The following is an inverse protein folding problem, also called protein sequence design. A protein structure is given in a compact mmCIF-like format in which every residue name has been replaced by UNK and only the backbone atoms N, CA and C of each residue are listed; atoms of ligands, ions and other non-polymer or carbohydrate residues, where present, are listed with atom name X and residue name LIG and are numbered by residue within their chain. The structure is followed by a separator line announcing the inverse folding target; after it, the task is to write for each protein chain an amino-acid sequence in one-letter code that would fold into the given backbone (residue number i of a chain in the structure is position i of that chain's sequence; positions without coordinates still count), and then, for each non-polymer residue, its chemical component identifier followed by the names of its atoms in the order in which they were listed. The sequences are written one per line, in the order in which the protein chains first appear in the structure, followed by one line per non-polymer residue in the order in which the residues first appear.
data_IF_290945537745
#
_entry.id   IF_290945537745
#
_cell.length_a   1.000
_cell.length_b   1.000
_cell.length_c   1.000
_cell.angle_alpha   90.00
_cell.angle_beta   90.00
_cell.angle_gamma   90.00
#
_symmetry.space_group_name_H-M   'P 1'
#
loop_
_entity.id
_entity.type
_entity.pdbx_description
1 polymer ?
#
# COMPACT_ATOMS: atom_id res chain seq x y z
N UNK A 1 7.53 3.51 1.43
CA UNK A 1 8.84 3.54 1.63
C UNK A 1 9.35 3.07 3.09
N UNK A 2 10.47 2.00 3.09
CA UNK A 2 10.71 1.49 4.17
C UNK A 2 12.27 2.33 4.60
N UNK A 3 12.24 2.23 6.16
CA UNK A 3 13.07 2.57 6.86
C UNK A 3 13.37 1.71 7.51
N UNK A 4 15.11 0.86 7.58
CA UNK A 4 15.31 0.03 8.05
C UNK A 4 16.06 0.34 9.40
N UNK A 5 16.19 1.82 9.24
CA UNK A 5 17.41 2.11 10.49
C UNK A 5 16.72 2.72 11.88
N UNK A 6 15.48 2.53 12.10
CA UNK A 6 14.88 2.46 12.87
C UNK A 6 15.08 1.89 13.87
N UNK A 7 15.35 2.67 15.30
CA UNK A 7 16.03 1.63 16.58
C UNK A 7 14.84 0.77 17.07
N UNK A 8 13.56 1.03 16.86
CA UNK A 8 12.47 -0.24 17.54
C UNK A 8 12.45 -1.08 16.48
N UNK A 9 12.91 -1.19 15.08
CA UNK A 9 12.91 -2.18 13.82
C UNK A 9 12.48 -1.73 12.60
N UNK A 10 12.12 -1.92 11.49
CA UNK A 10 12.16 -1.51 10.29
C UNK A 10 10.57 -0.65 10.39
N UNK A 11 10.59 0.50 10.07
CA UNK A 11 9.07 1.16 9.87
C UNK A 11 8.97 1.10 8.15
N UNK A 12 7.59 0.67 8.01
CA UNK A 12 6.88 0.69 6.84
C UNK A 12 6.16 1.74 6.29
N UNK A 13 5.86 2.54 5.36
CA UNK A 13 4.74 3.02 5.01
C UNK A 13 4.36 2.77 3.56
N UNK A 14 3.34 2.90 3.51
CA UNK A 14 2.32 2.69 2.40
C UNK A 14 1.46 3.53 1.92
N UNK A 15 1.44 4.07 1.12
CA UNK A 15 0.38 4.97 0.61
C UNK A 15 -0.33 4.45 -1.35
N UNK A 16 -1.76 4.40 -0.69
CA UNK A 16 -2.55 3.96 -2.12
C UNK A 16 -3.25 5.57 -2.51
N UNK A 17 -3.34 5.35 -3.34
CA UNK A 17 -3.60 6.86 -4.44
C UNK A 17 -4.63 6.71 -5.22
N UNK A 18 -6.00 6.57 -5.28
CA UNK A 18 -6.93 6.63 -6.08
C UNK A 18 -7.31 7.72 -6.61
N UNK A 19 -7.97 7.95 -8.02
CA UNK A 19 -8.51 9.00 -8.82
C UNK A 19 -10.41 8.16 -9.17
N UNK A 20 -11.10 9.29 -8.90
CA UNK A 20 -12.22 8.51 -9.09
C UNK A 20 -12.95 9.45 -10.10
N UNK A 21 -12.71 9.34 -11.62
CA UNK A 21 -12.78 9.45 -12.92
C UNK A 21 -14.15 10.00 -13.10
N UNK A 22 -15.38 9.18 -12.33
CA UNK A 22 -16.65 9.54 -12.58
C UNK A 22 -17.01 11.16 -12.73
N UNK A 23 -17.65 12.04 -13.65
CA UNK A 23 -17.57 12.85 -13.74
C UNK A 23 -18.29 13.94 -12.79
N UNK A 24 -19.32 13.16 -12.32
CA UNK A 24 -20.19 13.93 -11.28
C UNK A 24 -21.56 12.98 -10.79
N UNK A 25 -22.44 13.96 -10.29
CA UNK A 25 -23.83 13.15 -9.42
C UNK A 25 -24.64 12.87 -10.66
N UNK A 26 -24.64 13.44 -11.64
CA UNK A 26 -25.72 13.60 -12.92
C UNK A 26 -26.01 11.87 -12.93
N UNK A 27 -25.53 10.68 -12.97
CA UNK A 27 -26.17 9.63 -13.49
C UNK A 27 -25.60 8.78 -11.67
N UNK A 28 -26.73 8.06 -11.44
CA UNK A 28 -26.40 7.15 -10.62
C UNK A 28 -25.49 5.64 -10.50
N UNK A 29 -24.61 5.99 -11.84
CA UNK A 29 -23.29 4.89 -12.16
C UNK A 29 -22.68 5.79 -11.85
N UNK A 30 -22.37 6.97 -11.77
CA UNK A 30 -21.40 7.58 -11.49
C UNK A 30 -21.10 8.35 -10.07
N UNK A 31 -20.86 7.85 -9.11
CA UNK A 31 -21.00 7.95 -7.95
C UNK A 31 -20.02 7.92 -7.18
N UNK A 32 -19.91 8.24 -5.70
CA UNK A 32 -18.30 7.79 -4.67
C UNK A 32 -17.96 6.92 -5.08
N UNK A 33 -16.88 6.64 -4.93
CA UNK A 33 -16.36 5.79 -4.91
C UNK A 33 -15.95 5.27 -3.73
N UNK A 34 -16.92 4.66 -2.90
CA UNK A 34 -16.45 3.76 -1.51
C UNK A 34 -16.19 2.30 -1.68
N UNK A 35 -14.81 2.09 -0.79
CA UNK A 35 -14.22 1.15 -0.74
C UNK A 35 -14.10 0.94 0.71
N UNK A 36 -13.73 -0.51 1.45
CA UNK A 36 -13.22 -0.86 2.51
C UNK A 36 -11.89 -1.55 1.79
N UNK A 37 -10.66 -0.97 2.00
CA UNK A 37 -9.22 -1.51 1.57
C UNK A 37 -8.63 -2.02 2.71
N UNK A 38 -7.90 -3.18 2.25
CA UNK A 38 -6.69 -4.10 3.21
C UNK A 38 -5.67 -3.77 2.33
N UNK A 39 -4.78 -4.07 3.56
CA UNK A 39 -3.25 -4.16 3.35
C UNK A 39 -2.78 -5.09 4.07
N UNK A 40 -2.89 -5.84 3.46
CA UNK A 40 -1.39 -7.75 3.82
C UNK A 40 -0.18 -7.37 4.01
N UNK A 41 0.30 -7.72 5.54
CA UNK A 41 1.78 -7.55 5.90
C UNK A 41 2.17 -8.80 6.08
N UNK A 42 3.29 -8.69 6.65
CA UNK A 42 4.33 -9.78 7.28
C UNK A 42 3.35 -9.94 8.42
N UNK A 43 3.02 -11.67 8.64
CA UNK A 43 2.72 -11.60 10.53
C UNK A 43 3.82 -11.16 11.31
N UNK A 44 3.04 -10.88 12.16
CA UNK A 44 3.69 -10.00 13.21
C UNK A 44 3.60 -8.24 13.68
N UNK A 45 3.51 -7.79 11.76
CA UNK A 45 3.75 -6.50 11.86
C UNK A 45 2.88 -5.85 12.91
N UNK A 46 3.28 -4.26 13.38
CA UNK A 46 2.72 -3.78 14.21
C UNK A 46 2.43 -2.38 13.55
N UNK A 47 1.06 -2.20 13.78
CA UNK A 47 0.45 -0.84 13.57
C UNK A 47 0.62 0.70 14.11
N UNK A 48 0.95 1.49 13.67
CA UNK A 48 1.37 2.82 13.82
C UNK A 48 0.51 3.71 13.76
N UNK A 49 0.68 3.91 12.86
CA UNK A 49 -0.54 5.12 12.27
C UNK A 49 -1.01 5.36 11.08
N UNK A 50 -2.37 5.77 10.69
CA UNK A 50 -2.88 6.25 9.45
C UNK A 50 -3.23 7.24 8.88
N UNK A 51 -3.99 7.56 7.76
CA UNK A 51 -3.96 9.01 7.61
C UNK A 51 -5.06 8.61 6.14
N UNK A 52 -5.98 9.26 5.86
CA UNK A 52 -7.14 9.39 4.40
C UNK A 52 -8.24 8.26 5.15
N UNK A 53 -8.09 7.34 6.32
CA UNK A 53 -9.14 6.37 6.72
C UNK A 53 -10.46 7.44 7.30
N UNK A 54 -11.56 6.84 6.70
CA UNK A 54 -13.08 7.80 6.88
C UNK A 54 -13.89 7.32 7.99
N UNK A 55 -14.39 7.79 8.74
CA UNK A 55 -15.66 6.87 9.82
C UNK A 55 -17.09 6.62 8.45
N UNK A 56 -17.33 7.62 8.01
CA UNK A 56 -18.10 6.94 6.73
C UNK A 56 -17.82 8.00 5.59
N UNK A 57 -18.79 8.43 4.58
CA UNK A 57 -18.69 9.11 3.10
C UNK A 57 -19.17 10.75 3.41
N UNK A 58 -18.61 11.71 2.71
CA UNK A 58 -19.20 12.73 3.17
C UNK A 58 -19.99 13.77 3.20
N UNK A 59 -21.14 12.50 2.40
CA UNK A 59 -22.40 12.66 2.04
C UNK A 59 -23.22 12.21 3.49
N UNK A 60 -22.88 11.19 4.54
CA UNK A 60 -23.39 11.19 5.85
C UNK A 60 -23.00 11.70 6.92
N UNK A 61 -21.50 12.48 7.02
CA UNK A 61 -21.01 13.36 7.62
C UNK A 61 -21.17 15.14 7.28
N UNK A 62 -22.18 15.21 6.82
CA UNK A 62 -22.33 16.31 6.47
C UNK A 62 -21.43 17.45 5.36
N UNK A 63 -20.54 16.26 4.62
CA UNK A 63 -19.42 17.06 4.09
C UNK A 63 -18.05 17.64 4.60
N UNK A 64 -18.38 16.99 5.94
CA UNK A 64 -17.05 16.87 6.47
C UNK A 64 -16.06 15.82 6.86
N UNK A 65 -14.49 16.03 6.46
CA UNK A 65 -13.83 14.80 7.04
C UNK A 65 -13.81 14.40 8.41
N UNK A 66 -14.33 13.24 8.28
CA UNK A 66 -14.24 12.63 9.97
C UNK A 66 -13.05 11.57 9.65
N UNK A 67 -12.23 11.31 10.24
CA UNK A 67 -11.46 10.74 10.88
C UNK A 67 -12.10 9.22 11.08
N UNK A 68 -12.02 8.19 10.35
CA UNK A 68 -12.36 6.20 11.23
C UNK A 68 -10.94 5.75 11.28
N UNK A 69 -11.17 4.70 12.03
CA UNK A 69 -10.80 4.09 12.40
C UNK A 69 -9.81 2.77 11.50
N UNK A 70 -8.57 2.47 11.90
CA UNK A 70 -7.86 1.28 11.18
C UNK A 70 -8.81 -0.20 11.87
N UNK A 71 -9.05 -1.28 11.17
CA UNK A 71 -9.02 -2.62 11.94
C UNK A 71 -7.71 -3.06 11.66
N UNK A 72 -7.15 -3.81 12.71
CA UNK A 72 -5.75 -4.34 12.75
C UNK A 72 -6.59 -6.01 13.32
N UNK A 73 -6.16 -7.15 12.11
CA UNK A 73 -6.68 -8.47 12.53
C UNK A 73 -5.27 -9.59 11.69
N UNK A 74 -5.77 -10.94 12.02
CA UNK A 74 -4.85 -11.48 11.02
C UNK A 74 -6.02 -12.44 10.24
N UNK A 75 -5.51 -12.54 8.74
CA UNK A 75 -6.04 -13.67 8.12
C UNK A 75 -5.05 -13.89 7.11
N UNK A 76 -5.22 -14.92 6.30
CA UNK A 76 -4.07 -15.96 5.20
C UNK A 76 -2.42 -16.04 5.98
N UNK A 77 -2.33 -15.69 7.04
CA UNK A 77 -1.14 -15.90 8.11
C UNK A 77 0.08 -14.39 7.96
N UNK A 78 -1.22 -13.95 7.75
CA UNK A 78 -1.02 -12.35 7.80
C UNK A 78 -0.92 -11.65 8.40
N UNK A 79 -0.52 -10.42 9.14
CA UNK A 79 -1.29 -9.30 9.62
C UNK A 79 -2.36 -8.15 8.65
N UNK A 80 -3.25 -7.92 9.05
CA UNK A 80 -4.02 -7.05 8.16
C UNK A 80 -3.91 -5.85 8.28
N UNK A 81 -4.35 -4.76 7.77
CA UNK A 81 -4.56 -3.45 8.35
C UNK A 81 -6.17 -3.07 7.22
N UNK A 82 -6.64 -2.60 8.07
CA UNK A 82 -8.63 -2.61 6.62
C UNK A 82 -8.43 -1.06 7.58
N UNK A 83 -9.19 -0.48 6.65
CA UNK A 83 -10.18 0.22 6.84
C UNK A 83 -10.75 1.21 5.90
N UNK A 84 -11.93 1.85 6.01
CA UNK A 84 -13.25 2.60 4.89
C UNK A 84 -12.48 3.83 4.67
N UNK A 85 -12.60 4.15 3.40
CA UNK A 85 -12.57 5.79 2.49
C UNK A 85 -13.69 6.04 1.51
N UNK A 86 -13.68 6.89 1.26
CA UNK A 86 -14.31 7.43 0.24
C UNK A 86 -13.76 8.63 -0.62
N UNK A 87 -14.12 8.12 -1.80
CA UNK A 87 -13.79 9.65 -3.12
C UNK A 87 -14.77 9.96 -4.20
N UNK A 88 -14.69 11.31 -3.60
CA UNK A 88 -15.97 12.21 -4.85
C UNK A 88 -15.58 11.81 -5.91
N UNK A 89 -16.29 12.16 -6.85
CA UNK A 89 -16.52 12.26 -8.37
C UNK A 89 -15.18 12.98 -8.82
N UNK A 90 -14.43 12.80 -9.54
CA UNK A 90 -13.54 13.84 -10.35
C UNK A 90 -12.56 14.11 -8.93
N UNK A 91 -11.99 13.18 -8.15
CA UNK A 91 -11.21 13.84 -6.93
C UNK A 91 -10.11 12.71 -7.34
N UNK A 92 -8.94 12.99 -6.14
CA UNK A 92 -7.74 11.79 -5.89
C UNK A 92 -7.98 12.25 -4.16
N UNK A 93 -8.02 10.54 -3.76
CA UNK A 93 -8.38 10.22 -2.45
C UNK A 93 -6.75 9.67 -1.95
N UNK A 94 -5.93 9.78 -0.91
CA UNK A 94 -5.05 9.04 -0.35
C UNK A 94 -5.34 8.50 1.00
N UNK A 95 -4.97 6.91 0.47
CA UNK A 95 -5.28 6.20 2.08
C UNK A 95 -3.77 5.49 2.34
N UNK A 96 -2.99 6.05 3.59
CA UNK A 96 -1.51 5.79 4.09
C UNK A 96 -1.81 5.13 5.21
N UNK A 97 -1.00 4.10 5.63
CA UNK A 97 -0.66 3.04 6.75
C UNK A 97 0.75 3.19 6.97
N UNK A 98 1.14 3.43 8.48
CA UNK A 98 3.00 2.94 8.37
C UNK A 98 2.59 2.18 9.68
N UNK A 99 3.56 1.33 9.27
CA UNK A 99 3.50 0.10 10.52
C UNK A 99 5.09 -0.10 10.70
N UNK A 100 5.51 -0.96 11.57
CA UNK A 100 6.59 -1.91 11.86
C UNK A 100 6.49 -3.16 11.29
N UNK A 101 7.67 -3.56 10.60
CA UNK A 101 7.62 -4.56 10.32
C UNK A 101 8.56 -6.24 11.69
N UNK A 102 7.88 -7.15 11.76
CA UNK A 102 8.54 -7.84 12.76
C UNK A 102 10.03 -7.99 12.21
N UNK A 103 11.12 -8.47 13.12
CA UNK A 103 12.50 -8.40 12.85
C UNK A 103 12.72 -9.85 12.31
N UNK A 104 11.86 -10.85 12.29
CA UNK A 104 11.91 -11.78 11.20
C UNK A 104 11.55 -11.37 9.51
N UNK A 105 11.14 -10.32 9.63
CA UNK A 105 10.65 -9.89 7.87
C UNK A 105 11.79 -9.36 7.20
N UNK A 106 13.30 -9.35 7.66
CA UNK A 106 14.47 -8.51 7.44
C UNK A 106 15.82 -9.63 7.79
N UNK A 107 15.47 -10.62 7.79
CA UNK A 107 16.57 -12.06 7.87
C UNK A 107 16.47 -12.80 6.56
N UNK A 108 17.71 -12.51 6.06
CA UNK A 108 18.18 -13.32 5.03
C UNK A 108 18.41 -14.52 4.88
N UNK A 109 18.95 -15.30 4.28
CA UNK A 109 19.56 -16.90 4.08
C UNK A 109 20.81 -16.67 4.94
N UNK A 110 20.60 -17.60 6.01
CA UNK A 110 21.75 -17.60 7.39
C UNK A 110 21.55 -16.84 8.27
N UNK A 111 20.64 -16.17 8.33
CA UNK A 111 19.87 -15.71 10.10
C UNK A 111 20.87 -14.52 10.04
N UNK A 112 21.17 -13.70 9.33
CA UNK A 112 22.42 -12.57 8.96
C UNK A 112 21.05 -11.51 9.12
N UNK A 113 21.18 -10.06 10.18
CA UNK A 113 20.47 -8.98 10.18
C UNK A 113 21.32 -7.77 9.92
N UNK A 114 21.52 -7.06 9.21
CA UNK A 114 21.08 -6.86 8.17
C UNK A 114 21.21 -8.19 7.02
N UNK A 115 20.48 -8.54 6.34
CA UNK A 115 21.00 -9.33 5.67
C UNK A 115 21.88 -8.98 4.58
N UNK A 116 23.00 -9.89 3.41
CA UNK A 116 23.90 -9.72 2.81
C UNK A 116 23.13 -9.23 1.52
N UNK A 117 22.10 -9.95 1.28
CA UNK A 117 21.12 -10.24 -0.16
C UNK A 117 19.80 -10.23 0.36
N UNK A 118 19.04 -10.04 -0.05
CA UNK A 118 17.18 -10.05 1.02
C UNK A 118 16.55 -9.82 -0.25
N UNK A 119 15.53 -10.72 -0.47
CA UNK A 119 14.43 -11.07 -1.62
C UNK A 119 13.25 -10.15 -1.42
N UNK A 120 12.66 -9.50 -1.55
CA UNK A 120 11.55 -8.63 -1.85
C UNK A 120 10.42 -8.92 -2.79
N UNK A 121 9.37 -9.51 -2.22
CA UNK A 121 8.22 -9.65 -2.68
C UNK A 121 6.99 -9.29 -2.25
N UNK A 122 6.56 -8.32 -3.47
CA UNK A 122 5.07 -7.61 -3.90
C UNK A 122 4.10 -8.66 -4.66
N UNK A 123 2.92 -9.02 -3.93
CA UNK A 123 2.37 -9.05 -4.18
C UNK A 123 0.52 -8.74 -4.47
N UNK A 124 0.33 -8.07 -5.44
CA UNK A 124 -0.68 -7.23 -5.93
C UNK A 124 -2.01 -8.15 -6.39
N UNK A 125 -3.49 -8.29 -5.84
CA UNK A 125 -3.99 -8.96 -6.24
C UNK A 125 -5.00 -8.19 -6.90
N UNK A 126 -5.35 -8.37 -8.51
CA UNK A 126 -6.31 -7.83 -9.08
C UNK A 126 -7.34 -7.56 -8.49
N UNK A 127 -8.35 -6.33 -8.39
CA UNK A 127 -9.79 -6.60 -8.00
C UNK A 127 -10.61 -7.42 -8.58
N UNK A 128 -11.52 -7.98 -8.44
CA UNK A 128 -12.37 -8.69 -9.39
C UNK A 128 -13.78 -7.61 -9.89
N UNK A 129 -13.64 -8.10 -11.44
CA UNK A 129 -14.63 -6.71 -11.56
C UNK A 129 -13.83 -5.52 -12.39
N UNK A 130 -12.30 -4.84 -12.28
CA UNK A 130 -11.89 -4.25 -13.30
C UNK A 130 -10.91 -4.79 -14.26
N UNK A 131 -11.72 -4.48 -15.49
CA UNK A 131 -11.31 -5.01 -17.14
C UNK A 131 -9.67 -4.58 -16.92
N UNK A 132 -9.33 -3.01 -16.89
CA UNK A 132 -8.11 -2.88 -17.39
C UNK A 132 -7.28 -2.16 -15.72
N UNK A 133 -6.88 -2.91 -15.09
CA UNK A 133 -6.09 -2.12 -14.23
C UNK A 133 -4.42 -1.86 -14.62
N UNK A 134 -4.43 -0.80 -14.67
CA UNK A 134 -2.74 0.10 -15.26
C UNK A 134 -2.27 0.15 -13.61
N UNK A 135 -1.28 -0.69 -13.71
CA UNK A 135 -0.04 -1.00 -12.54
C UNK A 135 1.12 -0.29 -12.50
N UNK A 136 1.46 0.34 -12.18
CA UNK A 136 3.32 1.27 -11.87
C UNK A 136 3.12 0.93 -10.73
N UNK A 137 4.26 0.25 -10.64
CA UNK A 137 5.25 0.22 -8.99
C UNK A 137 6.73 0.60 -9.47
N UNK A 138 7.01 1.71 -9.13
CA UNK A 138 8.32 2.78 -8.17
C UNK A 138 8.63 2.53 -6.77
N UNK A 139 9.57 0.97 -6.83
CA UNK A 139 10.59 0.86 -5.50
C UNK A 139 11.89 1.31 -5.38
N UNK A 140 12.16 1.89 -4.37
CA UNK A 140 13.32 2.47 -3.90
C UNK A 140 13.91 1.81 -2.84
N UNK A 141 15.72 1.29 -2.92
CA UNK A 141 16.15 0.31 -1.91
C UNK A 141 17.54 1.22 -1.90
N UNK A 142 18.00 0.84 -0.42
CA UNK A 142 19.59 1.52 -0.12
C UNK A 142 20.02 0.68 -0.58
N UNK A 143 20.14 -0.06 -1.40
CA UNK A 143 21.18 -1.13 -2.15
C UNK A 143 20.89 -1.34 -3.02
N UNK A 144 21.90 -1.53 -4.55
CA UNK A 144 21.27 -2.23 -5.31
C UNK A 144 20.52 -3.35 -5.78
N UNK A 145 19.58 -3.37 -6.78
CA UNK A 145 19.03 -4.37 -7.37
C UNK A 145 19.95 -5.22 -7.96
N UNK A 146 20.22 -6.51 -7.80
CA UNK A 146 21.02 -7.59 -8.47
C UNK A 146 19.82 -8.47 -9.81
N UNK A 147 18.60 -8.40 -9.53
CA UNK A 147 17.73 -8.78 -10.45
C UNK A 147 16.38 -8.57 -10.14
N UNK A 148 15.33 -8.71 -10.71
CA UNK A 148 13.98 -8.62 -10.53
C UNK A 148 13.32 -9.34 -11.33
N UNK A 149 11.80 -9.72 -11.11
CA UNK A 149 11.03 -10.20 -12.18
C UNK A 149 9.38 -9.69 -11.28
N UNK A 150 8.66 -9.28 -12.30
CA UNK A 150 9.11 -8.69 -14.45
C UNK A 150 10.67 -8.19 -14.00
N UNK A 151 10.74 -8.11 -15.40
CA UNK A 151 12.27 -7.04 -15.58
C UNK A 151 11.45 -5.55 -15.41
N UNK A 152 12.82 -5.17 -15.22
CA UNK A 152 12.65 -3.14 -15.09
C UNK A 152 12.39 -3.01 -16.40
N UNK A 153 11.34 -2.19 -16.53
CA UNK A 153 10.96 -1.25 -18.08
C UNK A 153 11.93 -0.10 -18.30
N UNK A 154 12.97 0.29 -16.95
CA UNK A 154 13.83 1.24 -17.37
C UNK A 154 15.75 0.44 -18.00
N UNK A 155 16.52 1.54 -18.11
CA UNK A 155 17.60 1.52 -19.04
C UNK A 155 18.96 1.47 -17.95
N UNK A 156 18.34 1.84 -16.89
CA UNK A 156 19.03 2.32 -15.54
C UNK A 156 19.30 0.37 -14.79
N UNK A 157 19.33 -0.88 -15.32
CA UNK A 157 19.26 -1.81 -14.68
C UNK A 157 20.72 -1.52 -13.73
N UNK A 158 20.09 -2.53 -12.43
CA UNK A 158 21.46 -2.76 -11.44
C UNK A 158 21.40 -1.43 -10.62
N UNK A 159 20.83 -0.70 -10.60
CA UNK A 159 20.61 0.46 -9.60
C UNK A 159 19.63 0.18 -8.33
N UNK A 160 19.63 1.31 -7.45
CA UNK A 160 18.57 1.17 -6.32
C UNK A 160 17.24 1.70 -6.21
N UNK A 161 17.14 1.12 -7.71
CA UNK A 161 15.43 1.88 -7.75
C UNK A 161 14.66 0.68 -9.09
N UNK A 162 13.54 0.59 -8.79
CA UNK A 162 12.85 -0.72 -9.67
C UNK A 162 11.34 0.03 -10.06
N UNK A 163 11.49 0.43 -11.76
CA UNK A 163 10.34 0.78 -12.03
C UNK A 163 9.49 -0.32 -13.12
N UNK A 164 8.24 -0.78 -13.01
CA UNK A 164 7.89 -1.36 -13.76
C UNK A 164 6.04 -1.02 -13.78
N UNK A 165 5.70 -0.88 -15.04
CA UNK A 165 4.30 -0.37 -15.75
C UNK A 165 3.73 -1.78 -16.55
N UNK A 166 2.21 -1.53 -16.31
CA UNK A 166 1.32 -2.55 -17.29
C UNK A 166 0.72 -1.60 -17.96
#
# INVERSE_FOLDING_TARGET
SLDAKSPDGPVATVTLRYTNTAKGFGDYRYTRYRTYTRVYVPDGSEFISSSGAMKDDLNKTGGNFVPGTVDVFKELGKTVFGAFWSIEPGKIGELTFTYRLPSTALVGEGGRTPPLQSDYRLDVPKQAGVDNAALTIDLSFDKNIKSAMPPEDSTKWGDSRYEYRT
#
